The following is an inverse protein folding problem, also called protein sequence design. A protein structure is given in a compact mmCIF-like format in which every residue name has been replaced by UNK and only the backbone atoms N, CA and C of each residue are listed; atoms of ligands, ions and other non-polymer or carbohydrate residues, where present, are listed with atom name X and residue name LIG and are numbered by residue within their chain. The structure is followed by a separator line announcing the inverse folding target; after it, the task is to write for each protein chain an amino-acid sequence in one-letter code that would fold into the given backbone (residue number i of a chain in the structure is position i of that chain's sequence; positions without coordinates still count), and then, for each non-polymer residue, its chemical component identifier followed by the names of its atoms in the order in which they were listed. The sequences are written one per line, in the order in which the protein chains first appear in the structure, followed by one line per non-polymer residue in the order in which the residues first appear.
data_IF_546886746215
#
_entry.id   IF_546886746215
#
_cell.length_a   1.000
_cell.length_b   1.000
_cell.length_c   1.000
_cell.angle_alpha   90.00
_cell.angle_beta   90.00
_cell.angle_gamma   90.00
#
_symmetry.space_group_name_H-M   'P 1'
#
loop_
_entity.id
_entity.type
_entity.pdbx_description
1 polymer ?
#
# COMPACT_ATOMS: atom_id res chain seq x y z
N UNK A 1 -43.86 -9.38 -34.71
CA UNK A 1 -42.11 -9.64 -35.20
C UNK A 1 -41.74 -8.50 -34.48
N UNK A 2 -41.21 -9.50 -33.61
CA UNK A 2 -40.99 -8.58 -32.29
C UNK A 2 -39.07 -8.86 -32.50
N UNK A 3 -38.62 -7.15 -32.70
CA UNK A 3 -36.92 -6.95 -33.27
C UNK A 3 -36.60 -7.14 -31.70
N UNK A 4 -35.55 -8.50 -31.58
CA UNK A 4 -34.84 -8.18 -30.39
C UNK A 4 -33.57 -7.29 -30.64
N UNK A 5 -33.71 -6.20 -29.89
CA UNK A 5 -32.42 -5.07 -29.97
C UNK A 5 -31.06 -6.22 -29.44
N UNK A 6 -30.18 -5.83 -30.78
CA UNK A 6 -28.72 -7.10 -30.55
C UNK A 6 -28.03 -5.66 -29.34
N UNK A 7 -27.82 -5.81 -28.22
CA UNK A 7 -27.10 -5.61 -27.24
C UNK A 7 -25.18 -5.92 -27.34
N UNK A 8 -25.25 -5.09 -28.55
CA UNK A 8 -23.64 -5.05 -28.46
C UNK A 8 -22.33 -4.97 -27.16
N UNK A 9 -21.96 -5.97 -27.18
CA UNK A 9 -21.20 -5.78 -25.89
C UNK A 9 -20.22 -4.68 -26.05
N UNK A 10 -20.19 -3.62 -25.32
CA UNK A 10 -19.19 -2.44 -25.39
C UNK A 10 -17.69 -3.30 -24.30
N UNK A 11 -17.13 -3.59 -25.61
CA UNK A 11 -15.93 -3.70 -25.47
C UNK A 11 -15.01 -1.81 -25.43
N UNK A 12 -15.82 -1.38 -24.75
CA UNK A 12 -14.40 -0.36 -24.45
C UNK A 12 -13.16 -0.23 -23.50
N UNK A 13 -12.54 -1.09 -24.19
CA UNK A 13 -10.74 -0.72 -23.81
C UNK A 13 -10.97 0.64 -23.80
N UNK A 14 -11.03 1.07 -22.37
CA UNK A 14 -10.78 2.89 -22.24
C UNK A 14 -8.80 2.89 -21.84
N UNK A 15 -8.79 3.54 -23.46
CA UNK A 15 -7.40 4.23 -22.91
C UNK A 15 -7.13 5.08 -21.39
N UNK A 16 -6.56 4.40 -20.47
CA UNK A 16 -6.74 5.05 -19.03
C UNK A 16 -5.52 6.17 -19.69
N UNK A 17 -5.47 7.16 -20.22
CA UNK A 17 -4.39 7.98 -20.89
C UNK A 17 -4.48 9.56 -20.59
N UNK A 18 -5.55 9.91 -19.90
CA UNK A 18 -5.54 11.47 -19.50
C UNK A 18 -5.05 11.64 -18.05
N UNK A 19 -4.03 11.57 -17.84
CA UNK A 19 -3.31 11.92 -16.46
C UNK A 19 -4.01 13.17 -15.86
N UNK A 20 -4.74 14.10 -16.49
CA UNK A 20 -5.84 15.74 -16.36
C UNK A 20 -6.75 14.92 -15.32
N UNK A 21 -7.01 13.76 -15.68
CA UNK A 21 -8.70 13.54 -14.77
C UNK A 21 -8.12 13.14 -13.24
N UNK A 22 -6.36 13.48 -13.02
CA UNK A 22 -6.44 13.54 -11.51
C UNK A 22 -5.87 15.25 -10.59
N UNK A 23 -5.79 15.65 -11.84
CA UNK A 23 -5.67 17.15 -11.51
C UNK A 23 -6.99 17.97 -11.63
N UNK A 24 -7.61 17.45 -12.00
CA UNK A 24 -9.06 18.79 -12.18
C UNK A 24 -9.28 18.87 -10.61
N UNK A 25 -8.94 20.05 -9.92
CA UNK A 25 -9.31 20.89 -9.26
C UNK A 25 -9.88 21.94 -9.84
N UNK A 26 -11.49 22.34 -9.49
CA UNK A 26 -12.18 23.36 -9.40
C UNK A 26 -12.87 23.53 -10.96
N UNK A 27 -13.46 21.98 -11.39
CA UNK A 27 -14.07 22.41 -12.32
C UNK A 27 -15.71 21.96 -12.24
N UNK A 28 -16.71 22.59 -12.87
CA UNK A 28 -18.06 22.51 -12.58
C UNK A 28 -18.37 20.96 -11.93
N UNK A 29 -18.95 20.54 -10.95
CA UNK A 29 -19.48 19.18 -10.14
C UNK A 29 -20.54 19.24 -10.35
N UNK A 30 -21.37 18.13 -10.66
CA UNK A 30 -22.63 17.97 -10.79
C UNK A 30 -23.75 18.41 -9.36
N UNK A 31 -24.86 18.65 -9.38
CA UNK A 31 -25.73 18.87 -8.30
C UNK A 31 -26.17 18.09 -7.17
N UNK A 32 -25.49 16.72 -7.44
CA UNK A 32 -25.94 15.76 -6.01
C UNK A 32 -24.41 15.82 -5.05
N UNK A 33 -23.49 16.44 -5.64
CA UNK A 33 -22.50 16.82 -5.33
C UNK A 33 -22.16 18.12 -4.49
N UNK A 34 -22.85 18.54 -5.01
CA UNK A 34 -23.12 20.15 -4.28
C UNK A 34 -23.86 20.20 -2.96
N UNK A 35 -24.30 19.70 -2.69
CA UNK A 35 -25.11 19.04 -1.11
C UNK A 35 -24.26 17.95 -0.55
N UNK A 36 -23.04 17.01 -1.35
CA UNK A 36 -22.45 16.02 -0.36
C UNK A 36 -21.34 16.81 0.74
N UNK A 37 -21.66 16.39 1.75
CA UNK A 37 -20.85 16.38 2.90
C UNK A 37 -19.23 15.82 2.28
N UNK A 38 -19.08 15.08 1.84
CA UNK A 38 -17.58 15.20 1.56
C UNK A 38 -16.87 15.47 0.17
N UNK A 39 -17.76 16.72 -0.57
CA UNK A 39 -17.58 17.16 -1.40
C UNK A 39 -16.47 17.44 -1.35
N UNK A 40 -15.73 18.22 -0.16
CA UNK A 40 -14.08 18.68 0.07
C UNK A 40 -13.23 17.42 -0.13
N UNK A 41 -13.57 16.48 0.51
CA UNK A 41 -12.44 15.26 0.38
C UNK A 41 -12.40 14.72 -1.25
N UNK A 42 -13.83 14.74 -2.03
CA UNK A 42 -14.06 14.41 -2.95
C UNK A 42 -13.70 14.50 -4.33
N UNK A 43 -13.85 16.31 -4.41
CA UNK A 43 -13.57 17.17 -5.36
C UNK A 43 -14.62 17.08 -6.28
N UNK A 44 -16.01 16.35 -6.24
CA UNK A 44 -17.43 15.53 -6.64
C UNK A 44 -16.79 15.15 -7.89
N UNK A 45 -17.73 15.09 -8.82
CA UNK A 45 -18.02 14.35 -10.21
C UNK A 45 -17.99 15.63 -11.39
N UNK A 46 -16.78 15.72 -12.49
CA UNK A 46 -16.89 16.53 -13.58
C UNK A 46 -18.13 16.42 -14.19
N UNK A 47 -18.03 17.46 -15.16
CA UNK A 47 -19.63 17.68 -15.93
C UNK A 47 -19.09 16.74 -17.08
N UNK A 48 -17.82 17.51 -17.36
CA UNK A 48 -16.81 17.59 -18.24
C UNK A 48 -16.13 16.00 -18.67
N UNK A 49 -16.06 15.30 -17.70
CA UNK A 49 -15.42 14.30 -17.69
C UNK A 49 -16.52 13.28 -16.56
N UNK A 50 -17.53 12.48 -16.90
CA UNK A 50 -18.23 11.64 -16.84
C UNK A 50 -18.06 10.42 -16.40
N UNK A 51 -16.69 9.92 -16.00
CA UNK A 51 -16.17 8.64 -15.42
C UNK A 51 -17.16 7.94 -14.56
N UNK A 52 -18.05 8.59 -13.85
CA UNK A 52 -18.99 8.02 -13.46
C UNK A 52 -20.30 9.00 -12.98
N UNK A 53 -21.50 8.94 -13.24
CA UNK A 53 -22.78 9.71 -12.52
C UNK A 53 -23.11 9.11 -11.62
N UNK A 54 -22.95 9.15 -10.03
CA UNK A 54 -23.51 8.71 -8.80
C UNK A 54 -25.43 8.89 -9.01
N UNK A 55 -25.55 9.12 -9.74
CA UNK A 55 -27.28 9.39 -10.38
C UNK A 55 -27.58 7.84 -11.11
N UNK A 56 -26.65 8.12 -12.02
CA UNK A 56 -26.35 7.00 -13.14
C UNK A 56 -26.55 5.40 -12.49
N UNK A 57 -25.72 5.38 -11.36
CA UNK A 57 -25.75 4.49 -10.96
C UNK A 57 -27.42 3.97 -9.98
N UNK A 58 -27.75 5.17 -9.44
CA UNK A 58 -28.98 4.47 -9.12
C UNK A 58 -29.95 4.31 -10.16
N UNK A 59 -30.12 2.99 -10.32
CA UNK A 59 -31.37 2.37 -11.58
C UNK A 59 -32.29 2.88 -11.17
N UNK A 60 -32.55 3.27 -9.62
CA UNK A 60 -33.95 3.36 -9.06
C UNK A 60 -34.59 2.30 -8.80
N UNK A 61 -33.76 0.71 -9.54
CA UNK A 61 -34.17 -0.47 -8.98
C UNK A 61 -33.24 -1.40 -8.42
N UNK A 62 -32.96 -0.94 -7.01
CA UNK A 62 -31.64 -1.63 -6.36
C UNK A 62 -31.74 -3.29 -5.52
N UNK A 63 -33.07 -3.84 -5.85
CA UNK A 63 -33.58 -4.60 -5.75
C UNK A 63 -33.48 -5.78 -6.62
N UNK A 64 -33.44 -5.35 -8.25
CA UNK A 64 -32.89 -6.26 -9.39
C UNK A 64 -31.40 -5.67 -9.57
N UNK A 65 -30.15 -5.28 -8.71
CA UNK A 65 -29.29 -4.59 -9.29
C UNK A 65 -28.36 -5.91 -9.21
N UNK A 66 -27.45 -6.37 -10.44
CA UNK A 66 -26.96 -7.40 -9.98
C UNK A 66 -25.27 -6.84 -10.35
N UNK A 67 -24.79 -5.50 -10.19
CA UNK A 67 -23.95 -4.64 -10.04
C UNK A 67 -23.35 -5.45 -8.45
N UNK A 68 -21.98 -5.69 -8.77
CA UNK A 68 -20.68 -5.67 -7.81
C UNK A 68 -20.77 -4.55 -6.52
N UNK A 69 -20.70 -3.25 -7.41
CA UNK A 69 -21.17 -1.75 -6.37
C UNK A 69 -22.59 -1.62 -6.32
N UNK A 70 -22.66 -1.35 -5.42
CA UNK A 70 -24.77 -0.95 -5.95
C UNK A 70 -24.93 0.11 -4.93
N UNK A 71 -25.41 1.18 -5.27
CA UNK A 71 -25.54 2.68 -4.40
C UNK A 71 -26.88 2.66 -4.10
N UNK A 72 -27.07 1.06 -3.96
CA UNK A 72 -28.34 0.80 -3.02
C UNK A 72 -28.41 1.89 -1.80
N UNK A 73 -29.23 2.81 -1.54
CA UNK A 73 -29.05 2.91 -0.17
C UNK A 73 -29.22 2.41 0.69
N UNK A 74 -29.78 1.46 1.13
CA UNK A 74 -29.58 0.35 1.96
C UNK A 74 -28.08 0.20 2.24
N UNK A 75 -27.75 -0.46 0.76
CA UNK A 75 -25.97 -0.81 1.03
C UNK A 75 -24.91 0.43 1.67
N UNK A 76 -25.71 1.71 0.87
CA UNK A 76 -25.05 2.37 1.59
C UNK A 76 -24.96 2.86 2.48
N UNK A 77 -25.63 3.01 3.70
CA UNK A 77 -26.18 3.75 4.82
C UNK A 77 -25.69 1.75 5.69
N UNK A 78 -25.70 0.77 5.32
CA UNK A 78 -25.13 -0.45 5.76
C UNK A 78 -23.27 -0.03 5.92
N UNK A 79 -22.91 -0.16 4.61
CA UNK A 79 -21.32 0.40 4.62
C UNK A 79 -20.83 1.47 5.25
N UNK A 80 -21.85 2.54 5.64
CA UNK A 80 -21.11 3.90 6.16
C UNK A 80 -21.26 3.70 7.73
N UNK A 81 -22.69 3.03 8.01
CA UNK A 81 -22.65 2.48 9.44
C UNK A 81 -21.53 1.61 10.12
N UNK A 82 -21.23 0.63 9.28
CA UNK A 82 -20.10 -0.89 9.72
C UNK A 82 -18.81 -0.07 9.60
N UNK A 83 -18.18 1.09 9.20
CA UNK A 83 -17.44 2.10 9.52
C UNK A 83 -17.41 3.28 9.97
N UNK A 84 -18.49 3.32 11.26
CA UNK A 84 -18.75 4.48 11.77
C UNK A 84 -18.70 6.01 11.28
N UNK A 85 -19.06 6.47 9.63
CA UNK A 85 -19.53 7.19 9.00
C UNK A 85 -17.79 7.58 8.07
N UNK A 86 -17.67 8.63 7.27
CA UNK A 86 -16.48 8.78 6.96
C UNK A 86 -15.36 9.68 7.30
N UNK A 87 -15.72 10.52 8.40
CA UNK A 87 -14.51 10.54 9.19
C UNK A 87 -13.68 10.07 9.74
N UNK A 88 -12.10 10.32 9.53
CA UNK A 88 -11.17 9.62 9.66
C UNK A 88 -11.04 10.55 11.63
N UNK A 89 -11.03 9.79 12.54
CA UNK A 89 -11.16 10.00 13.75
C UNK A 89 -9.61 10.01 13.82
N UNK A 90 -9.17 11.37 14.34
CA UNK A 90 -7.73 11.30 14.77
C UNK A 90 -7.09 10.19 15.80
N UNK A 91 -6.32 9.80 15.89
CA UNK A 91 -5.39 8.74 16.78
C UNK A 91 -5.02 9.29 17.72
N UNK A 92 -4.94 9.64 18.55
CA UNK A 92 -4.03 10.19 19.62
C UNK A 92 -3.58 9.38 20.75
N UNK A 93 -3.59 7.75 20.72
CA UNK A 93 -2.95 6.93 21.44
C UNK A 93 -1.50 6.14 21.20
N UNK A 94 -0.62 6.12 22.26
CA UNK A 94 0.70 5.67 21.87
C UNK A 94 0.44 4.49 20.48
N UNK A 95 1.41 4.97 20.11
CA UNK A 95 1.84 3.92 18.64
C UNK A 95 3.06 3.06 19.30
N UNK A 96 2.96 1.52 19.07
CA UNK A 96 4.22 1.29 19.28
C UNK A 96 5.09 1.08 18.03
N UNK A 97 6.54 1.74 18.71
CA UNK A 97 7.38 1.93 17.35
C UNK A 97 7.70 0.91 16.37
N UNK A 98 7.98 1.15 15.45
CA UNK A 98 8.77 0.54 14.45
C UNK A 98 9.97 0.27 14.71
N UNK A 99 10.59 -0.85 14.64
CA UNK A 99 12.14 -1.57 14.84
C UNK A 99 13.04 -0.90 14.45
N UNK A 100 13.92 -1.09 14.30
CA UNK A 100 15.09 -1.05 12.99
C UNK A 100 15.43 -1.88 12.40
N UNK A 101 14.82 -2.04 11.27
CA UNK A 101 14.30 -2.74 10.11
C UNK A 101 15.49 -2.62 8.84
N UNK A 102 15.92 -3.56 8.31
CA UNK A 102 16.69 -2.92 7.19
C UNK A 102 15.70 -2.59 6.03
N UNK A 103 16.42 -1.67 4.86
CA UNK A 103 16.02 -0.75 4.08
C UNK A 103 15.23 -1.44 2.57
N UNK A 104 15.90 -3.08 2.81
CA UNK A 104 15.30 -4.43 1.94
C UNK A 104 14.99 -5.54 2.75
N UNK A 105 13.93 -5.71 2.83
CA UNK A 105 13.30 -6.86 3.27
C UNK A 105 12.01 -7.80 2.05
N UNK A 106 13.06 -8.91 1.71
CA UNK A 106 12.33 -9.72 0.73
C UNK A 106 11.07 -10.64 1.27
N UNK A 107 9.68 -10.71 0.61
CA UNK A 107 8.82 -11.44 0.93
C UNK A 107 8.57 -12.63 0.30
N UNK A 108 8.17 -13.69 1.15
CA UNK A 108 8.14 -14.91 1.18
C UNK A 108 7.01 -15.16 1.11
N UNK A 109 6.11 -16.01 0.11
CA UNK A 109 4.98 -15.91 -0.81
C UNK A 109 4.88 -17.55 0.11
N UNK A 110 5.39 -18.42 -0.01
CA UNK A 110 5.34 -19.58 0.30
C UNK A 110 6.53 -20.52 0.89
N UNK A 111 6.85 -21.31 1.78
CA UNK A 111 7.62 -22.23 1.65
C UNK A 111 7.99 -23.93 1.01
N UNK A 112 7.14 -24.22 -0.03
CA UNK A 112 6.97 -25.12 -0.71
C UNK A 112 8.32 -25.86 -0.83
N UNK A 113 9.15 -24.68 -1.51
CA UNK A 113 10.27 -24.83 -2.48
C UNK A 113 12.01 -24.63 -1.71
N UNK A 114 11.63 -24.52 0.04
CA UNK A 114 12.65 -23.96 0.37
C UNK A 114 12.92 -25.41 0.95
N UNK A 115 14.32 -25.57 1.54
CA UNK A 115 15.32 -26.72 2.26
C UNK A 115 14.91 -26.84 3.80
N UNK A 116 14.93 -25.44 4.00
CA UNK A 116 15.75 -25.21 5.50
C UNK A 116 15.48 -23.62 5.99
N UNK A 117 15.71 -23.29 7.17
CA UNK A 117 15.33 -21.98 7.63
C UNK A 117 16.06 -20.96 7.13
N UNK A 118 15.91 -19.73 6.05
CA UNK A 118 16.53 -18.75 5.70
C UNK A 118 16.72 -17.85 6.55
N UNK A 119 18.77 -17.85 6.25
CA UNK A 119 19.08 -16.93 7.24
C UNK A 119 19.11 -15.00 7.04
N UNK A 120 18.07 -15.04 7.18
CA UNK A 120 17.68 -13.59 6.81
C UNK A 120 17.98 -12.03 7.53
N UNK A 121 17.91 -11.11 8.00
CA UNK A 121 17.88 -10.54 9.14
C UNK A 121 16.72 -9.44 9.30
N UNK A 122 15.78 -9.85 7.96
CA UNK A 122 14.22 -10.02 8.19
C UNK A 122 14.11 -10.10 6.78
N UNK A 123 12.20 -10.88 7.00
CA UNK A 123 11.66 -11.60 6.34
C UNK A 123 9.64 -10.64 6.56
N UNK A 124 9.26 -10.33 5.06
CA UNK A 124 7.88 -10.30 4.87
C UNK A 124 7.11 -11.68 4.52
N UNK A 125 5.40 -11.77 5.33
CA UNK A 125 4.98 -12.90 4.93
C UNK A 125 3.93 -12.28 4.85
N UNK A 126 2.53 -13.07 3.85
CA UNK A 126 1.63 -12.06 3.69
C UNK A 126 0.67 -12.53 5.39
N UNK A 127 -0.02 -11.37 5.68
CA UNK A 127 -1.30 -11.17 6.66
C UNK A 127 -2.16 -12.74 6.60
N UNK A 128 -2.71 -12.56 5.50
CA UNK A 128 -3.59 -13.58 4.76
C UNK A 128 -3.11 -15.33 4.94
N UNK A 129 -2.00 -15.17 5.06
CA UNK A 129 -1.44 -16.38 5.00
C UNK A 129 -0.98 -16.81 5.97
N UNK A 130 -1.21 -16.15 7.10
CA UNK A 130 -1.10 -16.12 8.62
C UNK A 130 -2.31 -16.65 9.27
N UNK A 131 -3.36 -15.52 8.83
CA UNK A 131 -4.73 -15.58 9.40
C UNK A 131 -5.43 -16.35 8.71
N UNK A 132 -6.17 -17.43 9.63
CA UNK A 132 -7.51 -17.73 9.64
C UNK A 132 -8.70 -17.26 8.78
N UNK A 133 -9.18 -17.75 7.60
CA UNK A 133 -10.03 -16.77 6.98
C UNK A 133 -11.67 -17.34 7.57
N UNK A 134 -11.52 -18.29 8.43
CA UNK A 134 -13.22 -18.25 8.71
C UNK A 134 -12.92 -17.69 10.29
N UNK A 135 -12.20 -17.34 10.82
CA UNK A 135 -12.43 -17.25 12.21
C UNK A 135 -11.51 -15.64 12.23
N UNK A 136 -10.98 -14.76 11.45
CA UNK A 136 -10.16 -14.14 11.55
C UNK A 136 -8.97 -14.06 12.21
N UNK A 137 -8.85 -15.03 13.16
CA UNK A 137 -7.52 -15.00 13.93
C UNK A 137 -6.40 -15.68 13.76
N UNK A 138 -5.24 -15.89 13.98
CA UNK A 138 -4.20 -16.37 13.62
C UNK A 138 -4.26 -18.03 13.51
N UNK A 139 -3.85 -18.42 12.72
CA UNK A 139 -3.58 -19.77 12.34
C UNK A 139 -2.91 -20.69 13.26
N UNK A 140 -1.55 -19.70 13.65
CA UNK A 140 -0.66 -20.22 14.43
C UNK A 140 -0.46 -20.00 16.54
N UNK A 141 -0.26 -20.79 16.96
CA UNK A 141 -0.55 -20.73 18.36
C UNK A 141 0.74 -19.83 19.06
N UNK A 142 1.98 -19.72 18.32
CA UNK A 142 3.15 -18.88 18.85
C UNK A 142 3.96 -18.69 17.47
N UNK A 143 4.86 -17.87 17.72
CA UNK A 143 6.02 -17.33 16.53
C UNK A 143 6.96 -18.73 16.12
N UNK A 144 7.33 -19.18 17.17
CA UNK A 144 7.99 -20.90 16.80
C UNK A 144 7.45 -21.23 15.42
N UNK A 145 5.83 -21.87 15.92
CA UNK A 145 5.28 -22.34 14.50
C UNK A 145 5.03 -21.92 13.72
N UNK A 146 4.79 -20.58 13.44
CA UNK A 146 4.96 -19.59 12.04
C UNK A 146 5.77 -19.63 11.44
N UNK A 147 7.12 -19.42 12.14
CA UNK A 147 8.51 -19.49 12.01
C UNK A 147 8.64 -20.68 10.83
N UNK A 148 8.89 -21.67 11.53
CA UNK A 148 9.08 -23.31 11.09
C UNK A 148 7.78 -23.43 9.98
N UNK A 149 6.80 -23.03 10.05
CA UNK A 149 6.24 -23.13 8.66
C UNK A 149 6.47 -22.05 7.37
N UNK A 150 7.08 -21.16 7.81
CA UNK A 150 7.80 -20.46 6.59
C UNK A 150 8.86 -20.65 6.50
N UNK A 151 9.82 -21.70 7.01
CA UNK A 151 10.98 -21.53 6.80
C UNK A 151 12.12 -20.71 7.37
N UNK A 152 12.06 -19.50 8.17
CA UNK A 152 12.33 -18.44 8.45
C UNK A 152 13.10 -18.98 9.73
N UNK A 153 14.43 -17.99 9.58
CA UNK A 153 15.33 -18.22 11.24
C UNK A 153 14.32 -17.66 11.78
N UNK A 154 15.28 -18.33 13.30
CA UNK A 154 14.43 -17.42 14.46
C UNK A 154 14.26 -15.83 14.85
N UNK A 155 15.76 -16.02 14.83
CA UNK A 155 16.57 -14.42 15.09
C UNK A 155 15.70 -13.64 14.02
N UNK A 156 15.02 -13.80 12.54
CA UNK A 156 14.60 -12.95 11.78
C UNK A 156 13.90 -12.14 12.16
N UNK A 157 13.30 -10.68 11.45
CA UNK A 157 12.45 -9.68 11.91
C UNK A 157 11.30 -10.63 11.13
N UNK A 158 9.69 -10.30 11.39
CA UNK A 158 8.74 -11.04 10.71
C UNK A 158 7.98 -9.31 10.57
N UNK A 159 7.61 -9.04 9.15
CA UNK A 159 6.95 -8.26 8.75
C UNK A 159 5.61 -8.79 8.35
N UNK A 160 4.57 -8.80 8.48
CA UNK A 160 3.19 -9.00 7.72
C UNK A 160 2.87 -8.06 7.27
N UNK A 161 2.48 -8.37 5.92
CA UNK A 161 2.27 -7.35 4.90
C UNK A 161 0.46 -7.82 4.60
N UNK A 162 -0.28 -6.89 4.39
CA UNK A 162 -1.47 -6.97 4.14
C UNK A 162 -1.87 -6.25 2.89
N UNK A 163 -0.85 -6.30 2.18
CA UNK A 163 -1.54 -6.83 0.36
C UNK A 163 -2.07 -7.98 -0.36
N UNK A 164 -3.09 -8.09 -0.73
CA UNK A 164 -3.55 -9.19 -1.37
C UNK A 164 -4.51 -8.47 -2.76
N UNK A 165 -5.29 -9.89 -3.27
CA UNK A 165 -6.27 -9.45 -4.52
C UNK A 165 -7.04 -9.46 -3.06
N UNK A 166 -7.99 -8.15 -4.09
CA UNK A 166 -9.38 -7.87 -2.69
C UNK A 166 -10.15 -8.80 -2.63
N UNK A 167 -10.35 -9.97 -3.12
CA UNK A 167 -11.34 -11.31 -2.10
C UNK A 167 -10.77 -11.70 -1.37
N UNK A 168 -9.58 -11.66 -0.72
CA UNK A 168 -8.77 -12.16 0.16
C UNK A 168 -8.68 -10.70 1.18
N UNK A 169 -9.11 -9.73 1.10
CA UNK A 169 -8.79 -8.16 1.69
C UNK A 169 -10.41 -8.42 2.38
N UNK A 170 -11.21 -8.07 1.43
CA UNK A 170 -12.53 -8.18 1.80
C UNK A 170 -13.12 -9.36 2.64
N UNK A 171 -12.78 -10.87 2.60
CA UNK A 171 -12.90 -11.68 3.57
C UNK A 171 -12.21 -11.61 4.68
N UNK A 172 -11.51 -10.71 4.92
CA UNK A 172 -10.86 -10.35 5.84
C UNK A 172 -11.25 -9.55 7.00
N UNK A 173 -12.05 -8.39 5.93
CA UNK A 173 -13.06 -7.58 6.42
C UNK A 173 -14.28 -8.54 7.04
N UNK A 174 -14.83 -9.10 6.85
CA UNK A 174 -15.84 -10.11 7.40
C UNK A 174 -15.54 -10.54 8.27
N UNK A 175 -14.63 -11.07 8.47
CA UNK A 175 -14.24 -12.13 9.48
C UNK A 175 -13.45 -11.43 10.70
N UNK A 176 -13.59 -10.30 9.90
CA UNK A 176 -12.40 -9.23 10.97
C UNK A 176 -13.06 -9.03 12.51
N UNK A 177 -12.36 -9.51 13.96
CA UNK A 177 -12.81 -9.26 15.33
C UNK A 177 -11.85 -8.74 15.32
N UNK A 178 -11.71 -7.14 15.71
CA UNK A 178 -10.62 -6.32 16.15
C UNK A 178 -9.99 -7.03 17.23
N UNK A 179 -10.64 -6.93 18.59
CA UNK A 179 -9.37 -6.91 19.59
C UNK A 179 -8.75 -8.64 19.57
N UNK A 180 -9.86 -9.19 19.19
CA UNK A 180 -9.53 -10.89 19.21
C UNK A 180 -8.49 -11.47 18.12
N UNK A 181 -8.68 -10.73 16.64
CA UNK A 181 -7.88 -11.05 15.85
C UNK A 181 -6.15 -10.41 16.63
N UNK A 182 -6.16 -8.84 16.88
CA UNK A 182 -5.10 -8.25 17.44
C UNK A 182 -4.39 -9.20 18.17
N UNK A 183 -4.98 -9.31 19.55
CA UNK A 183 -4.60 -10.59 19.99
C UNK A 183 -3.50 -11.85 19.96
N UNK A 184 -4.17 -12.31 18.83
CA UNK A 184 -4.05 -13.40 18.35
C UNK A 184 -2.61 -12.79 17.46
N UNK A 185 -2.88 -12.04 16.95
CA UNK A 185 -1.43 -11.65 15.97
C UNK A 185 0.17 -11.39 17.01
N UNK A 186 -0.77 -10.90 18.25
CA UNK A 186 0.65 -9.99 19.37
C UNK A 186 1.25 -11.45 19.71
N UNK A 187 1.00 -12.58 19.52
CA UNK A 187 1.47 -14.33 20.11
C UNK A 187 2.50 -14.43 19.12
N UNK A 188 2.07 -13.68 17.72
CA UNK A 188 3.28 -13.76 16.69
C UNK A 188 4.51 -13.03 16.55
N UNK A 189 3.81 -12.13 17.57
CA UNK A 189 5.88 -10.97 18.06
C UNK A 189 6.02 -10.62 16.64
N UNK A 190 5.43 -10.08 15.73
CA UNK A 190 5.56 -9.19 14.69
C UNK A 190 6.30 -7.87 14.75
N UNK A 191 7.31 -7.58 13.72
CA UNK A 191 8.48 -6.68 14.24
C UNK A 191 7.76 -5.55 13.55
N UNK A 192 6.45 -5.67 12.42
CA UNK A 192 5.59 -4.76 11.65
C UNK A 192 4.34 -5.38 10.98
N UNK A 193 3.45 -4.72 11.35
CA UNK A 193 2.24 -4.92 10.46
C UNK A 193 1.95 -4.00 9.46
N UNK A 194 1.43 -4.05 8.34
CA UNK A 194 1.24 -2.84 7.55
C UNK A 194 -0.37 -2.67 7.43
N UNK A 195 -1.20 -2.42 7.68
CA UNK A 195 -2.28 -2.32 7.90
C UNK A 195 -3.29 -2.69 6.24
N UNK A 196 -4.56 -3.36 6.57
CA UNK A 196 -5.16 -4.35 4.93
C UNK A 196 -5.29 -3.31 4.16
N UNK A 197 -4.86 -3.00 2.87
CA UNK A 197 -4.89 -2.19 1.49
C UNK A 197 -6.06 -2.68 1.08
N UNK A 198 -7.56 -2.12 1.43
CA UNK A 198 -8.11 -2.04 0.65
C UNK A 198 -8.65 -1.46 -0.53
N UNK A 199 -8.83 -2.00 -1.88
CA UNK A 199 -8.69 -1.10 -3.21
C UNK A 199 -9.55 -0.01 -3.28
N UNK A 200 -8.94 0.85 -3.49
CA UNK A 200 -9.44 2.04 -4.20
C UNK A 200 -9.67 2.28 -5.78
N UNK A 201 -10.53 3.02 -6.18
CA UNK A 201 -10.30 2.41 -7.76
C UNK A 201 -11.07 4.00 -8.24
N UNK A 202 -10.53 4.65 -9.56
CA UNK A 202 -10.67 5.54 -10.17
C UNK A 202 -11.94 6.13 -10.87
N UNK A 203 -12.43 4.98 -11.28
CA UNK A 203 -13.64 4.50 -11.98
C UNK A 203 -14.69 3.52 -11.08
N UNK A 204 -14.83 4.27 -9.86
CA UNK A 204 -16.30 3.54 -8.90
C UNK A 204 -16.85 4.93 -8.08
N UNK A 205 -18.03 4.44 -7.65
CA UNK A 205 -18.26 5.61 -6.76
C UNK A 205 -17.62 5.98 -5.84
N UNK A 206 -17.52 7.13 -5.63
CA UNK A 206 -16.68 7.75 -4.71
C UNK A 206 -16.48 7.40 -3.00
N UNK A 207 -17.94 7.09 -2.22
CA UNK A 207 -18.35 6.63 -1.49
C UNK A 207 -17.47 5.15 -1.12
N UNK A 208 -17.23 4.36 -1.92
CA UNK A 208 -16.93 3.05 -2.07
C UNK A 208 -15.10 3.62 -1.78
N UNK A 209 -14.57 4.38 -2.29
CA UNK A 209 -13.46 4.66 -1.73
C UNK A 209 -13.01 4.98 -0.52
N UNK A 210 -13.94 6.02 -0.01
CA UNK A 210 -14.27 6.36 0.99
C UNK A 210 -14.28 5.45 2.39
N UNK A 211 -15.32 4.63 2.27
CA UNK A 211 -15.41 3.45 2.66
C UNK A 211 -13.90 2.71 3.47
N UNK A 212 -13.51 2.12 2.03
CA UNK A 212 -11.69 1.74 1.66
C UNK A 212 -10.96 2.78 2.96
N UNK A 213 -10.62 3.72 2.92
CA UNK A 213 -9.92 4.69 3.80
C UNK A 213 -10.44 4.23 5.17
N UNK A 214 -12.18 4.78 5.44
CA UNK A 214 -12.22 4.61 6.95
C UNK A 214 -11.81 2.59 7.11
N UNK A 215 -11.74 1.82 6.53
CA UNK A 215 -11.70 0.62 6.84
C UNK A 215 -10.05 0.26 7.28
N UNK A 216 -9.14 1.10 6.40
CA UNK A 216 -8.19 0.88 6.62
C UNK A 216 -7.98 1.81 7.82
N UNK A 217 -8.49 3.09 8.36
CA UNK A 217 -7.99 3.89 9.49
C UNK A 217 -8.84 2.48 10.68
N UNK A 218 -9.88 2.27 10.47
CA UNK A 218 -10.42 1.24 11.33
C UNK A 218 -9.37 0.20 12.05
N UNK A 219 -9.22 -0.75 10.85
CA UNK A 219 -7.78 -1.97 11.19
C UNK A 219 -6.33 -1.04 11.72
N UNK A 220 -5.93 0.06 11.58
CA UNK A 220 -4.83 0.82 11.98
C UNK A 220 -5.14 0.89 13.56
N UNK A 221 -6.22 1.71 14.24
CA UNK A 221 -6.58 1.60 15.03
C UNK A 221 -7.17 0.04 15.93
N UNK A 222 -7.24 -0.42 15.24
CA UNK A 222 -7.18 -2.19 16.42
C UNK A 222 -6.53 -3.00 16.51
N UNK A 223 -5.30 -2.68 15.74
CA UNK A 223 -3.90 -3.05 15.67
C UNK A 223 -2.95 -2.28 16.58
N UNK A 224 -3.20 -1.23 16.48
CA UNK A 224 -2.61 0.02 17.90
C UNK A 224 -2.91 -0.32 18.48
N UNK A 225 -4.10 -0.34 19.32
CA UNK A 225 -4.94 -0.05 20.53
C UNK A 225 -4.17 -1.59 21.12
N UNK A 226 -3.88 -2.43 20.09
CA UNK A 226 -3.24 -3.96 20.96
C UNK A 226 -2.63 -3.72 21.10
N UNK A 227 -0.98 -2.12 20.92
CA UNK A 227 -0.12 -2.68 20.80
C UNK A 227 0.86 -3.41 20.09
N UNK A 228 0.37 -3.93 18.51
CA UNK A 228 1.18 -3.77 17.61
C UNK A 228 1.80 -2.55 16.92
N UNK A 229 3.08 -3.13 16.42
CA UNK A 229 3.83 -2.15 16.01
C UNK A 229 3.25 -1.94 14.25
N UNK A 230 2.62 -0.71 13.75
CA UNK A 230 2.03 -0.34 12.06
C UNK A 230 2.42 0.11 11.95
N UNK A 231 2.12 -0.12 10.36
CA UNK A 231 1.86 1.28 9.43
C UNK A 231 0.86 1.29 8.32
N UNK A 232 0.26 2.57 8.89
CA UNK A 232 -0.77 2.67 8.05
C UNK A 232 -1.14 3.04 6.68
N UNK A 233 -1.72 2.46 5.79
CA UNK A 233 -1.71 2.21 4.08
C UNK A 233 -2.42 3.15 4.12
N UNK A 234 -1.39 3.96 3.29
CA UNK A 234 -2.70 5.34 2.68
C UNK A 234 -2.75 5.52 1.15
N UNK A 235 -3.57 4.64 1.07
CA UNK A 235 -4.20 4.36 -0.57
C UNK A 235 -5.15 5.35 -1.06
N UNK A 236 -4.16 5.97 -2.05
CA UNK A 236 -5.14 6.68 -2.82
C UNK A 236 -4.74 6.81 -4.36
N UNK A 237 -6.07 7.68 -4.74
CA UNK A 237 -6.06 7.91 -5.90
C UNK A 237 -6.44 9.10 -6.35
N UNK A 238 -6.65 9.86 -6.25
CA UNK A 238 -6.70 11.55 -6.24
C UNK A 238 -6.27 11.94 -5.20
N UNK A 239 -5.77 13.55 -5.43
CA UNK A 239 -5.80 14.51 -4.90
C UNK A 239 -5.89 14.49 -3.75
N UNK A 240 -7.27 14.38 -3.61
CA UNK A 240 -8.33 14.71 -2.38
C UNK A 240 -8.01 13.42 -1.40
N UNK A 241 -7.40 12.38 -1.96
CA UNK A 241 -7.65 11.27 -1.28
C UNK A 241 -6.23 11.47 -0.23
N UNK A 242 -5.35 12.23 -1.14
CA UNK A 242 -3.63 12.26 -0.84
C UNK A 242 -4.07 13.62 0.38
N UNK A 243 -4.63 15.00 0.22
CA UNK A 243 -4.93 15.59 1.14
C UNK A 243 -5.72 15.33 2.70
N UNK A 244 -6.91 14.12 2.48
CA UNK A 244 -7.58 13.38 3.31
C UNK A 244 -6.89 12.88 4.04
N UNK A 245 -5.46 11.84 3.60
CA UNK A 245 -4.53 11.18 4.52
C UNK A 245 -3.92 12.53 5.15
N UNK A 246 -3.31 13.28 5.02
CA UNK A 246 -2.41 14.20 5.15
C UNK A 246 -2.89 14.92 6.08
N UNK A 247 -4.33 15.67 6.15
CA UNK A 247 -5.15 15.97 7.43
C UNK A 247 -5.01 14.75 8.54
N UNK A 248 -5.25 13.59 8.38
CA UNK A 248 -5.33 12.77 9.04
C UNK A 248 -4.29 12.69 10.01
N UNK A 249 -2.88 12.34 9.43
CA UNK A 249 -2.02 12.00 9.76
C UNK A 249 -1.44 13.31 10.76
N UNK A 250 -1.43 14.75 9.95
CA UNK A 250 -1.56 15.86 10.93
C UNK A 250 -1.69 15.92 12.40
N UNK A 251 -3.45 15.45 12.43
CA UNK A 251 -4.03 15.58 13.45
C UNK A 251 -3.95 14.20 14.62
N UNK A 252 -2.77 13.21 14.27
CA UNK A 252 -2.38 11.75 14.62
C UNK A 252 -1.35 11.69 14.65
N UNK A 253 -0.39 12.23 15.53
CA UNK A 253 1.41 12.93 15.67
C UNK A 253 1.87 11.42 15.81
N UNK A 254 1.34 10.63 16.39
CA UNK A 254 1.30 9.35 17.13
C UNK A 254 1.63 8.04 15.87
N UNK A 255 1.08 8.91 14.77
CA UNK A 255 1.45 7.66 13.37
C UNK A 255 3.11 8.25 12.83
N UNK A 256 3.71 7.14 12.84
CA UNK A 256 5.32 7.65 12.44
C UNK A 256 5.71 6.54 11.47
N UNK A 257 4.88 5.74 10.89
CA UNK A 257 5.02 4.63 9.95
C UNK A 257 3.86 4.64 8.68
N UNK A 258 4.21 4.88 7.38
CA UNK A 258 3.00 4.94 6.65
C UNK A 258 3.49 3.55 5.42
N UNK A 259 2.72 2.84 4.84
CA UNK A 259 2.39 1.75 3.71
C UNK A 259 2.21 2.54 2.81
N UNK A 260 2.67 2.19 1.65
CA UNK A 260 2.06 2.00 0.11
C UNK A 260 2.42 1.04 -0.55
N UNK A 261 1.69 0.84 -1.47
CA UNK A 261 1.56 -0.34 -2.35
C UNK A 261 1.49 0.29 -4.10
N UNK A 262 2.81 0.39 -4.82
CA UNK A 262 3.04 0.90 -6.10
C UNK A 262 2.92 0.02 -7.01
N UNK A 263 3.15 -1.56 -6.52
CA UNK A 263 2.62 -2.78 -7.94
C UNK A 263 1.32 -2.42 -8.32
N UNK A 264 -0.11 -1.86 -7.44
CA UNK A 264 -1.23 -1.69 -7.97
C UNK A 264 -1.86 -0.82 -8.63
N UNK A 265 -0.97 0.41 -8.70
CA UNK A 265 -0.92 1.75 -9.75
C UNK A 265 -0.98 1.32 -11.30
N UNK A 266 -0.65 0.07 -11.34
CA UNK A 266 -0.30 -0.36 -13.08
C UNK A 266 0.76 0.14 -13.63
N UNK A 267 0.67 -0.38 -15.03
CA UNK A 267 2.22 -0.11 -15.86
C UNK A 267 2.44 1.06 -16.00
N UNK A 268 1.63 2.29 -15.91
CA UNK A 268 1.76 3.58 -16.12
C UNK A 268 2.90 4.12 -15.56
N UNK A 269 4.00 4.74 -16.21
CA UNK A 269 5.70 5.49 -15.56
C UNK A 269 4.79 6.84 -15.28
N UNK A 270 3.91 7.94 -16.02
CA UNK A 270 3.33 8.73 -15.55
C UNK A 270 2.50 8.98 -14.40
N UNK A 271 1.53 7.76 -14.49
CA UNK A 271 0.75 7.76 -13.12
C UNK A 271 1.57 7.10 -11.72
N UNK A 272 2.68 6.20 -12.09
CA UNK A 272 3.92 5.99 -10.93
C UNK A 272 4.84 7.34 -10.41
N UNK A 273 5.28 8.13 -11.20
CA UNK A 273 5.92 9.40 -10.79
C UNK A 273 4.81 10.21 -9.99
N UNK A 274 3.58 10.36 -10.58
CA UNK A 274 2.32 11.54 -9.80
C UNK A 274 2.36 10.55 -8.26
N UNK A 275 2.21 9.55 -8.11
CA UNK A 275 1.90 9.08 -7.10
C UNK A 275 3.16 8.92 -6.10
N UNK A 276 4.33 8.82 -6.59
CA UNK A 276 5.71 9.21 -5.77
C UNK A 276 5.68 10.86 -5.32
N UNK A 277 5.21 11.59 -6.76
CA UNK A 277 5.18 12.73 -5.85
C UNK A 277 4.18 13.47 -4.90
N UNK A 278 2.98 12.66 -5.06
CA UNK A 278 1.69 13.18 -3.73
C UNK A 278 2.27 12.39 -2.94
N UNK A 279 2.80 10.90 -2.56
CA UNK A 279 3.80 11.01 -1.18
C UNK A 279 4.99 11.89 -0.58
N UNK A 280 5.55 12.66 -1.64
CA UNK A 280 6.89 13.39 -0.70
C UNK A 280 5.88 14.94 -0.84
N UNK A 281 5.14 15.00 -1.25
CA UNK A 281 3.86 16.60 -0.72
C UNK A 281 3.23 16.00 -0.19
N UNK A 282 2.59 15.03 0.27
CA UNK A 282 2.06 14.60 1.93
C UNK A 282 3.10 14.25 2.85
N UNK A 283 4.25 13.93 2.60
CA UNK A 283 5.37 13.93 4.00
C UNK A 283 5.58 15.56 4.21
N UNK A 284 5.78 16.31 3.35
CA UNK A 284 6.25 17.84 3.43
C UNK A 284 5.17 18.47 4.18
N UNK A 285 3.86 18.19 3.99
CA UNK A 285 2.73 18.65 4.37
C UNK A 285 2.57 18.75 6.09
N UNK A 286 2.85 16.61 6.08
CA UNK A 286 2.42 16.75 8.03
C UNK A 286 3.80 17.37 7.89
N UNK A 287 5.23 17.47 7.85
CA UNK A 287 6.20 18.33 8.65
C UNK A 287 6.58 17.80 9.53
N UNK A 288 6.95 16.06 9.74
CA UNK A 288 7.48 15.57 10.80
C UNK A 288 8.09 14.41 10.24
N UNK A 289 8.99 13.27 10.89
CA UNK A 289 9.51 12.21 10.48
C UNK A 289 8.55 11.36 9.90
N UNK A 290 9.04 10.73 9.05
CA UNK A 290 8.13 9.25 8.51
C UNK A 290 8.53 8.32 7.78
N UNK A 291 8.53 6.79 8.30
CA UNK A 291 8.70 5.91 7.89
C UNK A 291 7.79 5.48 6.75
N UNK A 292 8.33 5.24 5.49
CA UNK A 292 7.83 4.32 4.71
C UNK A 292 8.17 3.12 3.97
N UNK A 293 6.80 2.21 4.27
CA UNK A 293 7.56 0.60 4.03
C UNK A 293 7.06 0.59 2.63
N UNK A 294 7.14 0.51 1.55
CA UNK A 294 7.31 0.66 -0.13
C UNK A 294 6.80 -0.86 -0.53
N UNK A 295 5.87 -1.05 -1.47
CA UNK A 295 6.29 -2.53 -2.22
C UNK A 295 6.25 -2.10 -3.40
N UNK A 296 6.78 -2.79 -4.22
CA UNK A 296 6.97 -1.98 -5.47
C UNK A 296 7.93 -0.62 -5.95
N UNK A 297 7.66 0.19 -7.02
CA UNK A 297 8.14 1.42 -7.03
C UNK A 297 9.71 2.03 -6.95
N UNK A 298 10.62 0.93 -7.44
CA UNK A 298 11.78 0.90 -7.65
C UNK A 298 12.48 2.09 -8.63
N UNK A 299 11.68 2.48 -9.48
CA UNK A 299 12.32 3.46 -9.97
C UNK A 299 12.21 4.94 -9.02
N UNK A 300 11.40 5.01 -8.02
CA UNK A 300 11.03 5.82 -7.44
C UNK A 300 11.45 5.93 -5.88
N UNK A 301 12.73 4.80 -5.57
CA UNK A 301 13.04 4.89 -4.64
C UNK A 301 14.30 6.28 -4.28
N UNK A 302 15.12 6.60 -4.78
CA UNK A 302 15.74 7.58 -4.63
C UNK A 302 15.15 8.94 -4.41
N UNK A 303 13.68 9.55 -5.46
CA UNK A 303 12.99 10.40 -5.29
C UNK A 303 12.37 10.72 -3.40
N UNK A 304 12.08 8.92 -3.09
CA UNK A 304 11.01 8.91 -2.16
C UNK A 304 12.32 8.97 -0.58
N UNK A 305 13.17 8.64 -1.01
CA UNK A 305 14.53 8.38 0.53
C UNK A 305 15.06 10.06 0.72
N UNK A 306 14.89 11.23 -0.48
CA UNK A 306 14.84 12.48 -0.08
C UNK A 306 13.97 12.87 0.81
N UNK A 307 13.08 12.38 0.89
CA UNK A 307 11.19 13.09 1.53
C UNK A 307 11.14 12.07 3.08
N UNK A 308 11.47 10.76 2.73
CA UNK A 308 10.92 10.15 3.81
C UNK A 308 12.53 9.75 4.61
N UNK A 309 12.50 9.97 5.93
CA UNK A 309 13.48 10.15 7.41
C UNK A 309 13.93 8.59 6.66
N UNK A 310 12.92 7.56 6.44
CA UNK A 310 13.35 5.92 6.55
C UNK A 310 12.39 5.63 5.22
N UNK A 311 13.06 4.59 4.55
CA UNK A 311 12.24 3.88 3.45
C UNK A 311 12.26 2.66 3.61
N UNK A 312 11.80 1.55 4.03
CA UNK A 312 11.70 0.07 3.56
C UNK A 312 11.30 -0.47 2.38
N UNK A 313 11.61 -1.12 1.54
CA UNK A 313 11.06 -1.58 0.52
C UNK A 313 11.53 -2.91 0.87
N UNK A 314 9.53 -3.61 0.86
CA UNK A 314 9.22 -4.82 0.27
C UNK A 314 8.87 -5.71 -1.00
N UNK A 315 9.32 -6.26 -1.31
CA UNK A 315 10.39 -7.19 -2.76
C UNK A 315 9.89 -8.46 -2.31
N UNK A 316 8.53 -8.83 -3.75
CA UNK A 316 8.26 -9.98 -4.33
C UNK A 316 8.94 -11.02 -4.83
N UNK A 317 9.94 -9.99 -5.99
CA UNK A 317 10.64 -10.62 -7.10
C UNK A 317 12.07 -11.42 -6.54
N UNK A 318 12.65 -11.10 -5.91
CA UNK A 318 13.68 -11.95 -5.35
C UNK A 318 12.72 -13.84 -5.26
N UNK A 319 12.00 -13.53 -4.42
CA UNK A 319 11.43 -14.81 -4.26
C UNK A 319 10.88 -15.55 -5.26
N UNK A 320 9.92 -14.95 -6.29
CA UNK A 320 9.13 -14.99 -7.19
C UNK A 320 9.74 -15.72 -8.39
N UNK A 321 11.37 -14.88 -8.51
CA UNK A 321 12.26 -15.23 -9.71
C UNK A 321 12.98 -16.75 -9.24
N UNK A 322 13.29 -16.61 -7.99
CA UNK A 322 13.94 -17.97 -7.35
C UNK A 322 12.64 -19.05 -7.69
N UNK A 323 11.62 -19.10 -7.50
CA UNK A 323 10.53 -19.97 -7.75
C UNK A 323 10.29 -20.51 -9.22
N UNK A 324 11.12 -19.50 -10.11
CA UNK A 324 11.11 -19.73 -11.74
C UNK A 324 12.28 -20.11 -12.19
N UNK A 325 13.10 -20.53 -11.31
CA UNK A 325 14.18 -20.92 -11.49
C UNK A 325 15.90 -19.64 -12.08
N UNK A 326 15.32 -18.58 -11.72
CA UNK A 326 16.20 -17.46 -12.12
C UNK A 326 16.75 -16.44 -11.61
N UNK A 327 18.41 -16.26 -11.79
CA UNK A 327 18.90 -15.90 -11.04
C UNK A 327 19.16 -14.31 -11.61
N UNK A 328 19.29 -13.66 -10.24
CA UNK A 328 19.30 -12.19 -10.67
C UNK A 328 21.13 -11.96 -11.28
N UNK A 329 21.19 -10.65 -12.02
CA UNK A 329 22.04 -10.09 -12.14
C UNK A 329 21.61 -9.09 -12.57
N UNK A 330 23.08 -7.98 -11.81
CA UNK A 330 22.82 -6.58 -12.73
C UNK A 330 23.60 -5.79 -13.45
N UNK A 331 23.18 -4.95 -14.61
CA UNK A 331 24.28 -5.12 -15.74
C UNK A 331 24.10 -2.93 -15.19
N UNK A 332 24.96 -2.16 -14.76
CA UNK A 332 24.61 -1.37 -14.47
C UNK A 332 23.66 -0.96 -13.60
N UNK A 333 22.72 -0.19 -13.76
CA UNK A 333 21.85 0.44 -12.05
C UNK A 333 20.41 -0.92 -12.48
N UNK A 334 20.11 -1.46 -13.74
CA UNK A 334 18.99 -2.27 -14.30
C UNK A 334 19.74 -3.72 -13.58
N UNK A 335 18.77 -4.12 -12.67
CA UNK A 335 18.34 -5.84 -12.59
C UNK A 335 17.72 -6.51 -13.28
N UNK A 336 18.52 -7.74 -14.18
CA UNK A 336 18.18 -8.81 -15.22
C UNK A 336 18.13 -10.10 -14.47
N UNK A 337 17.41 -11.13 -14.90
CA UNK A 337 17.23 -12.21 -14.61
C UNK A 337 17.36 -13.09 -15.80
N UNK A 338 18.39 -14.11 -15.54
CA UNK A 338 18.91 -15.48 -16.16
C UNK A 338 18.15 -16.59 -15.67
N UNK A 339 18.09 -17.44 -16.64
CA UNK A 339 17.95 -18.87 -15.97
C UNK A 339 18.84 -19.15 -14.68
N UNK A 340 18.97 -20.28 -13.82
CA UNK A 340 19.35 -20.80 -13.60
C UNK A 340 18.73 -22.19 -12.86
N UNK A 341 19.01 -23.29 -13.65
CA UNK A 341 18.45 -24.61 -13.40
C UNK A 341 19.18 -25.10 -12.54
N UNK A 342 18.39 -25.49 -11.29
CA UNK A 342 18.72 -26.46 -10.86
C UNK A 342 18.41 -27.81 -10.76
N UNK A 343 18.82 -29.04 -10.32
CA UNK A 343 18.36 -30.21 -10.48
C UNK A 343 16.93 -30.37 -9.81
N UNK A 344 16.38 -31.71 -10.47
CA UNK A 344 14.57 -32.38 -9.92
C UNK A 344 14.96 -32.23 -8.56
N UNK A 345 14.15 -32.07 -7.97
CA UNK A 345 13.88 -32.21 -5.82
C UNK A 345 14.94 -30.56 -5.17
N UNK A 346 15.77 -30.52 -5.89
CA UNK A 346 16.21 -29.00 -5.48
C UNK A 346 15.71 -28.13 -4.86
N UNK A 347 16.12 -27.63 -3.64
CA UNK A 347 15.55 -26.28 -3.09
C UNK A 347 16.05 -25.10 -3.81
N UNK A 348 15.42 -23.97 -3.21
CA UNK A 348 15.87 -22.64 -3.74
C UNK A 348 16.37 -22.03 -2.67
N UNK A 349 16.79 -22.15 -2.17
CA UNK A 349 17.38 -21.75 -0.81
C UNK A 349 18.75 -20.28 -1.34
N UNK A 350 19.45 -21.31 -1.93
CA UNK A 350 20.96 -20.74 -2.42
C UNK A 350 20.72 -19.82 -3.15
N UNK A 351 19.75 -19.76 -4.49
CA UNK A 351 19.12 -19.12 -5.37
C UNK A 351 18.29 -17.83 -4.54
N UNK A 352 17.97 -18.03 -3.84
CA UNK A 352 16.55 -16.89 -3.20
C UNK A 352 17.88 -16.10 -2.55
N UNK A 353 18.58 -16.75 -1.69
CA UNK A 353 19.47 -16.51 -0.98
C UNK A 353 20.44 -15.14 -2.10
N UNK A 354 21.07 -15.45 -2.96
CA UNK A 354 21.63 -14.73 -3.91
C UNK A 354 20.73 -13.93 -4.50
N UNK A 355 19.93 -13.82 -5.29
CA UNK A 355 19.06 -12.82 -5.70
C UNK A 355 18.22 -11.91 -4.12
N UNK A 356 18.14 -12.29 -3.01
CA UNK A 356 17.71 -11.09 -1.65
C UNK A 356 18.96 -10.40 -1.65
N UNK A 357 20.66 -10.98 -2.25
CA UNK A 357 21.96 -9.85 -2.20
C UNK A 357 21.67 -9.01 -2.94
N UNK A 358 21.80 -9.99 -4.45
CA UNK A 358 21.54 -8.23 -5.56
C UNK A 358 20.93 -7.41 -5.37
N UNK A 359 18.96 -8.11 -4.78
CA UNK A 359 18.35 -6.67 -5.27
C UNK A 359 18.39 -5.78 -3.96
N UNK A 360 18.98 -6.50 -2.67
CA UNK A 360 19.16 -5.67 -1.47
C UNK A 360 20.49 -4.40 -1.70
N UNK A 361 21.48 -5.17 -2.67
CA UNK A 361 22.72 -4.09 -2.78
C UNK A 361 21.96 -3.30 -3.76
N UNK A 362 21.02 -3.20 -4.37
CA UNK A 362 20.75 -2.59 -5.83
C UNK A 362 19.88 -1.49 -5.12
N UNK A 363 18.59 -1.71 -3.78
CA UNK A 363 18.14 -1.65 -3.18
C UNK A 363 18.96 -0.12 -2.19
N UNK A 364 19.92 -0.45 -1.43
CA UNK A 364 20.90 0.40 -1.01
C UNK A 364 21.50 1.16 -1.38
N UNK A 365 22.09 1.02 -3.03
CA UNK A 365 22.49 2.09 -3.71
C UNK A 365 21.44 3.32 -4.34
N UNK A 366 20.61 2.52 -4.21
CA UNK A 366 19.15 3.71 -5.07
C UNK A 366 18.91 4.86 -3.85
N UNK A 367 19.22 4.08 -2.80
CA UNK A 367 18.68 4.83 -1.19
C UNK A 367 19.95 5.60 -1.05
N UNK A 368 21.07 5.25 -1.37
CA UNK A 368 22.39 6.09 -1.12
C UNK A 368 22.52 7.30 -1.77
N UNK A 369 22.32 6.91 -2.97
CA UNK A 369 22.44 8.06 -4.00
C UNK A 369 22.23 9.34 -3.92
N UNK A 370 20.52 9.39 -3.62
CA UNK A 370 19.96 10.60 -3.06
C UNK A 370 20.34 11.30 -1.87
N UNK A 371 20.78 10.20 -0.91
CA UNK A 371 21.36 11.53 -0.20
C UNK A 371 22.73 11.73 0.01
N UNK A 372 23.44 11.38 -0.66
CA UNK A 372 24.90 11.99 -0.76
C UNK A 372 24.84 13.12 -1.82
N UNK A 373 23.69 13.26 -3.14
CA UNK A 373 23.34 14.22 -3.70
C UNK A 373 23.02 15.38 -2.97
N UNK A 374 21.59 15.23 -2.23
CA UNK A 374 21.10 15.85 -1.26
C UNK A 374 22.30 16.80 -0.22
N UNK A 375 23.22 16.16 0.57
CA UNK A 375 24.15 16.69 1.46
C UNK A 375 25.08 17.44 0.76
N UNK A 376 25.62 16.91 -0.66
CA UNK A 376 26.31 18.24 -1.96
C UNK A 376 25.59 19.22 -1.60
N UNK A 377 24.48 19.41 -2.31
CA UNK A 377 23.35 20.18 -2.41
C UNK A 377 23.56 21.48 -1.37
N UNK A 378 23.28 20.71 0.00
CA UNK A 378 23.27 21.75 0.96
C UNK A 378 24.75 22.38 2.09
N UNK A 379 25.96 21.24 1.45
CA UNK A 379 27.20 22.20 2.13
C UNK A 379 27.40 23.51 0.51
N UNK A 380 27.09 23.26 -0.36
CA UNK A 380 27.35 24.09 -1.52
C UNK A 380 26.56 25.33 -1.36
N UNK A 381 24.93 25.36 -0.73
CA UNK A 381 24.21 26.89 -0.50
C UNK A 381 24.85 26.93 1.32
N UNK A 382 24.86 26.15 1.89
CA UNK A 382 25.79 27.00 3.09
C UNK A 382 27.42 27.68 3.08
N UNK A 383 28.10 27.16 2.37
CA UNK A 383 28.95 27.80 1.09
C UNK A 383 28.72 29.31 0.72
N UNK A 384 27.43 29.11 0.21
CA UNK A 384 27.24 30.65 -0.62
C UNK A 384 26.59 31.53 0.48
N UNK A 385 26.13 30.77 1.28
CA UNK A 385 25.42 31.71 2.49
C UNK A 385 26.67 32.49 2.99
N UNK A 386 27.55 32.22 3.31
CA UNK A 386 28.94 32.20 4.30
C UNK A 386 29.70 33.75 3.24
N UNK A 387 29.99 32.94 1.74
CA UNK A 387 30.65 34.05 1.35
C UNK A 387 29.81 35.22 1.01
N UNK A 388 28.42 35.05 1.08
CA UNK A 388 27.62 36.48 0.93
C UNK A 388 27.74 37.62 2.38
N UNK A 389 27.88 36.79 3.49
CA UNK A 389 28.18 37.41 4.24
C UNK A 389 29.42 37.71 5.02
N UNK A 390 30.45 37.64 3.90
CA UNK A 390 32.09 38.14 4.35
C UNK A 390 32.10 39.20 3.25
N UNK A 391 31.12 39.68 2.90
CA UNK A 391 31.85 41.14 1.42
C UNK A 391 31.00 42.24 1.99
N UNK A 392 30.12 42.29 3.17
CA UNK A 392 29.39 43.54 3.92
C UNK A 392 30.01 44.40 5.02
#
# INVERSE_FOLDING_TARGET
MTQQAQITPLTVRRKFADPTLWHQTGQEVRLGCTTCPELRWCGGLSIQAPVFNCMDFCCGKPETCTRYICPSQRRYSTLVNEVGGFDLHPYRHRVTPVLALPDYVPCILDAGDLGGPLSLPAVAVSLYSVIDHRTGVAKYSSRQEMLKRFKIHPDARVILTATAKDRRVENFWHVLQPKKTAESLRKLRPSLITTPNFSMHADTVRHDNLVSMARIAFCFEGFAAAGLPVALHVNSRTPNDFARWTEYLIASPEINAIAYEMGTIGRSAPRRAWHAQQLVALTRNVRRHLTLVIRAGWSHLAELSSAFERVIMLDTTAHMKAKKRQSATRIGRRLTWKPAHTAAGETIDELLLHNVRVCRRATRELLSAQRASDLTIAAHKQHEVTTSTAVN
#
